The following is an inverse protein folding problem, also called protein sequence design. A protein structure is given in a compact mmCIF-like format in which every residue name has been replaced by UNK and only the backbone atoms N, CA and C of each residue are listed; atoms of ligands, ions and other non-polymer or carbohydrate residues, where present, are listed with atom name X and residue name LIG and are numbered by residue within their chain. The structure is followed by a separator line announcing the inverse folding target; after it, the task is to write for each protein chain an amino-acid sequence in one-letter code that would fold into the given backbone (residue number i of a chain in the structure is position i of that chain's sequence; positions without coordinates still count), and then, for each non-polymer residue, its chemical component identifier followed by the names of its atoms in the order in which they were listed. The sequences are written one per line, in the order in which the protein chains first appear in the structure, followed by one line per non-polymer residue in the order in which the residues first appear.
data_IF_389688284722
#
_entry.id   IF_389688284722
#
_cell.length_a   1.000
_cell.length_b   1.000
_cell.length_c   1.000
_cell.angle_alpha   90.00
_cell.angle_beta   90.00
_cell.angle_gamma   90.00
#
_symmetry.space_group_name_H-M   'P 1'
#
loop_
_entity.id
_entity.type
_entity.pdbx_description
1 polymer ?
#
# COMPACT_ATOMS: atom_id res chain seq x y z
N UNK A 1 -13.25 -11.53 26.15
CA UNK A 1 -13.33 -11.76 25.17
C UNK A 1 -13.53 -13.43 24.39
N UNK A 2 -14.34 -13.94 23.39
CA UNK A 2 -14.61 -15.25 23.42
C UNK A 2 -13.70 -15.84 22.94
N UNK A 3 -12.61 -16.71 23.15
CA UNK A 3 -11.47 -17.97 22.35
C UNK A 3 -11.79 -18.33 21.44
N UNK A 4 -13.12 -18.80 20.92
CA UNK A 4 -13.52 -19.52 19.64
C UNK A 4 -13.47 -18.18 18.39
N UNK A 5 -12.66 -17.21 18.68
CA UNK A 5 -13.35 -15.89 17.45
C UNK A 5 -11.52 -15.72 17.29
N UNK A 6 -10.77 -16.23 17.80
CA UNK A 6 -9.12 -16.01 18.00
C UNK A 6 -8.31 -17.11 16.70
N UNK A 7 -9.49 -18.72 16.59
CA UNK A 7 -8.59 -19.51 16.24
C UNK A 7 -8.80 -19.63 14.61
N UNK A 8 -9.74 -18.63 14.24
CA UNK A 8 -10.12 -18.47 12.79
C UNK A 8 -9.26 -17.63 12.04
N UNK A 9 -8.20 -16.78 12.28
CA UNK A 9 -7.25 -15.85 11.05
C UNK A 9 -6.61 -15.37 12.60
N UNK A 10 -4.96 -15.37 12.44
CA UNK A 10 -3.72 -14.38 13.44
C UNK A 10 -4.10 -12.99 12.82
N UNK A 11 -3.98 -12.07 13.37
CA UNK A 11 -3.65 -10.97 12.78
C UNK A 11 -2.01 -10.86 13.71
N UNK A 12 -1.20 -9.91 12.52
CA UNK A 12 -0.12 -9.78 12.90
C UNK A 12 0.39 -8.27 13.01
N UNK A 13 0.52 -7.56 13.78
CA UNK A 13 1.38 -5.92 13.67
C UNK A 13 3.08 -6.27 13.24
N UNK A 14 2.85 -4.94 12.35
CA UNK A 14 4.54 -5.26 11.99
C UNK A 14 4.80 -3.54 11.80
N UNK A 15 5.76 -3.00 12.70
CA UNK A 15 6.54 -1.78 12.42
C UNK A 15 6.78 -1.24 11.01
N UNK A 16 5.83 0.39 11.36
CA UNK A 16 6.45 0.92 9.96
C UNK A 16 7.40 1.94 10.13
N UNK A 17 7.68 3.00 9.43
CA UNK A 17 8.81 4.19 9.72
C UNK A 17 7.57 4.93 9.25
N UNK A 18 7.04 6.15 10.36
CA UNK A 18 6.11 6.64 10.47
C UNK A 18 6.18 7.95 11.71
N UNK A 19 5.86 9.30 11.56
CA UNK A 19 6.17 10.19 12.60
C UNK A 19 4.84 10.22 13.28
N UNK A 20 4.66 8.78 14.14
CA UNK A 20 3.37 8.04 15.17
C UNK A 20 4.30 7.81 16.21
N UNK A 21 2.89 7.78 17.20
CA UNK A 21 4.29 7.12 18.66
C UNK A 21 4.47 5.98 18.14
N UNK A 22 3.30 4.66 17.69
CA UNK A 22 4.00 3.38 17.26
C UNK A 22 3.08 2.72 15.72
N UNK A 23 3.43 3.12 15.07
CA UNK A 23 2.80 3.00 14.12
C UNK A 23 3.00 1.86 13.32
N UNK A 24 2.13 1.52 12.27
CA UNK A 24 2.12 -0.36 12.73
C UNK A 24 1.07 -0.61 11.50
N UNK A 25 1.99 -1.72 10.21
CA UNK A 25 0.73 -2.12 9.40
C UNK A 25 0.22 -3.54 9.81
N UNK A 26 -0.36 -4.36 9.29
CA UNK A 26 -0.96 -5.49 9.50
C UNK A 26 -0.91 -6.71 8.57
N UNK A 27 -0.34 -7.56 8.64
CA UNK A 27 -0.55 -8.94 8.25
C UNK A 27 -1.69 -10.08 8.91
N UNK A 28 -2.65 -10.40 8.02
CA UNK A 28 -4.12 -11.22 8.60
C UNK A 28 -4.03 -12.10 7.80
N UNK A 29 -3.81 -13.40 8.53
CA UNK A 29 -3.87 -14.67 8.14
C UNK A 29 -5.08 -15.71 8.24
N UNK A 30 -5.45 -16.60 7.75
CA UNK A 30 -5.53 -17.85 8.03
C UNK A 30 -4.74 -19.48 7.44
N UNK A 31 -5.24 -20.24 7.34
CA UNK A 31 -4.17 -21.25 7.11
C UNK A 31 -4.39 -21.52 5.70
N UNK A 32 -4.70 -20.55 5.27
CA UNK A 32 -5.01 -21.10 3.41
C UNK A 32 -4.49 -19.43 2.44
N UNK A 33 -5.02 -18.35 3.56
CA UNK A 33 -4.80 -17.19 2.54
C UNK A 33 -4.50 -15.80 3.62
N UNK A 34 -3.56 -14.95 3.14
CA UNK A 34 -2.88 -13.92 4.01
C UNK A 34 -3.39 -12.31 2.74
N UNK A 35 -3.63 -11.49 3.95
CA UNK A 35 -4.18 -9.99 3.21
C UNK A 35 -2.97 -9.38 3.93
N UNK A 36 -2.85 -8.00 3.85
CA UNK A 36 -1.45 -7.61 4.10
C UNK A 36 -2.09 -5.69 4.52
N UNK A 37 -2.12 -5.26 5.35
CA UNK A 37 -2.70 -3.83 5.38
C UNK A 37 -1.41 -2.63 5.35
N UNK A 38 -1.06 -1.81 4.99
CA UNK A 38 0.15 -0.76 5.21
C UNK A 38 0.22 0.30 4.34
N UNK A 39 0.09 1.10 5.63
CA UNK A 39 -0.56 2.73 5.38
C UNK A 39 0.29 3.32 6.02
N UNK A 40 0.53 4.57 5.75
CA UNK A 40 1.37 5.28 6.90
C UNK A 40 2.75 5.02 6.69
N UNK A 41 3.45 5.03 5.45
CA UNK A 41 4.81 4.24 5.26
C UNK A 41 5.58 5.28 4.97
N UNK A 42 6.76 6.13 5.60
CA UNK A 42 7.86 6.78 4.66
C UNK A 42 9.08 6.60 4.16
N UNK A 43 8.95 5.40 4.06
CA UNK A 43 10.09 4.45 3.43
C UNK A 43 9.96 2.89 3.18
N UNK A 44 9.55 2.38 2.09
CA UNK A 44 9.61 0.69 2.40
C UNK A 44 11.19 0.15 2.73
N UNK A 45 11.10 -0.51 3.49
CA UNK A 45 11.79 -1.18 4.25
C UNK A 45 12.22 -3.01 3.77
N UNK A 46 13.14 -3.16 3.92
CA UNK A 46 13.31 -4.88 3.49
C UNK A 46 12.79 -5.61 4.82
N UNK A 47 12.11 -5.38 6.18
CA UNK A 47 11.32 -5.74 7.00
C UNK A 47 10.33 -5.88 6.32
N UNK A 48 9.20 -4.14 6.27
CA UNK A 48 8.07 -4.65 5.65
C UNK A 48 7.80 -5.38 4.47
N UNK A 49 8.76 -5.44 3.31
CA UNK A 49 8.83 -6.50 2.48
C UNK A 49 8.77 -7.28 2.66
N UNK A 50 8.99 -7.89 3.54
CA UNK A 50 9.54 -9.72 4.36
C UNK A 50 7.75 -10.08 4.96
N UNK A 51 7.17 -8.63 5.46
CA UNK A 51 5.82 -9.39 6.06
C UNK A 51 4.87 -9.12 5.11
N UNK A 52 4.94 -8.36 3.64
CA UNK A 52 3.99 -8.36 3.06
C UNK A 52 4.45 -9.50 1.96
N UNK A 53 5.53 -10.18 1.66
CA UNK A 53 5.30 -11.29 1.24
C UNK A 53 4.68 -12.70 1.28
N UNK A 54 3.81 -13.54 0.75
CA UNK A 54 2.32 -14.34 0.67
C UNK A 54 1.44 -14.07 1.27
N UNK A 55 1.22 -12.27 1.13
CA UNK A 55 -0.62 -11.68 0.43
C UNK A 55 -0.50 -12.08 -0.42
N UNK A 56 -1.95 -12.25 -0.71
CA UNK A 56 -2.52 -12.63 -1.98
C UNK A 56 -3.24 -11.28 -2.06
N UNK A 57 -3.99 -10.32 -1.21
CA UNK A 57 -4.18 -8.88 -1.12
C UNK A 57 -3.43 -8.22 -0.30
N UNK A 58 -3.09 -7.05 -1.42
CA UNK A 58 -2.57 -6.11 0.22
C UNK A 58 -3.43 -4.78 -0.25
N UNK A 59 -3.70 -4.20 0.82
CA UNK A 59 -4.19 -2.31 0.90
C UNK A 59 -2.42 -2.17 1.04
N UNK A 60 -2.34 -0.96 -0.12
CA UNK A 60 -0.94 -0.39 -0.13
C UNK A 60 -0.85 1.13 0.03
N UNK A 61 -0.76 1.83 0.80
CA UNK A 61 -0.27 2.77 0.61
C UNK A 61 -0.10 3.85 -0.68
N UNK A 62 -0.37 4.80 -1.31
CA UNK A 62 -0.34 5.61 -2.54
C UNK A 62 -0.50 6.85 -2.39
N UNK A 63 -0.17 7.68 -1.52
CA UNK A 63 0.02 8.56 -0.86
C UNK A 63 -0.13 9.98 -1.69
N UNK A 64 1.00 10.44 -2.40
CA UNK A 64 1.43 11.52 -3.49
C UNK A 64 1.62 11.19 -5.07
N UNK A 65 1.55 11.57 -5.70
CA UNK A 65 2.31 12.26 -6.79
C UNK A 65 3.48 13.00 -6.75
N UNK A 66 4.76 12.70 -7.31
CA UNK A 66 6.24 13.40 -6.78
C UNK A 66 5.80 14.67 -7.41
N UNK A 67 5.59 14.77 -8.65
CA UNK A 67 5.36 16.21 -9.45
C UNK A 67 4.21 17.20 -8.98
N UNK A 68 3.30 16.58 -8.61
CA UNK A 68 2.00 17.07 -7.91
C UNK A 68 2.07 17.82 -6.54
N UNK A 69 3.06 16.93 -6.12
CA UNK A 69 3.06 17.32 -4.23
C UNK A 69 4.25 18.46 -4.14
N UNK A 70 5.32 18.44 -5.45
CA UNK A 70 5.95 20.31 -5.79
C UNK A 70 4.97 20.87 -6.38
N UNK A 71 4.42 21.32 -7.10
CA UNK A 71 3.46 21.87 -7.28
C UNK A 71 2.14 22.41 -6.40
N UNK A 72 1.84 21.57 -5.44
CA UNK A 72 0.29 21.44 -5.00
C UNK A 72 0.44 22.69 -3.58
N UNK A 73 -0.65 23.22 -3.51
CA UNK A 73 -0.57 24.52 -2.48
C UNK A 73 -0.15 24.18 -1.18
N UNK A 74 0.55 22.99 -0.74
CA UNK A 74 1.07 23.28 0.48
C UNK A 74 2.19 23.52 0.61
N UNK A 75 2.52 24.50 2.33
CA UNK A 75 3.71 24.66 2.29
C UNK A 75 5.10 24.16 2.21
N UNK A 76 6.22 24.30 2.01
CA UNK A 76 7.57 23.71 1.61
C UNK A 76 7.98 22.17 3.10
N UNK A 77 7.80 22.96 4.17
CA UNK A 77 7.94 21.91 5.45
C UNK A 77 6.93 20.73 5.56
N UNK A 78 5.90 21.16 4.98
CA UNK A 78 4.49 20.20 4.67
C UNK A 78 5.35 19.16 3.35
N UNK A 79 5.75 19.57 2.65
CA UNK A 79 5.99 18.89 1.54
C UNK A 79 7.13 18.02 1.40
N UNK A 80 8.45 18.65 2.33
CA UNK A 80 9.14 18.13 3.02
C UNK A 80 8.96 16.79 3.78
N UNK A 81 7.95 17.25 4.78
CA UNK A 81 7.17 15.79 6.03
C UNK A 81 6.56 15.09 5.11
N UNK A 82 6.08 15.24 4.05
CA UNK A 82 5.29 14.12 3.08
C UNK A 82 5.99 13.21 2.41
N UNK A 83 6.96 13.87 1.93
CA UNK A 83 8.03 12.95 1.06
C UNK A 83 9.84 12.57 2.10
N UNK A 84 9.13 12.98 3.40
CA UNK A 84 10.42 12.69 4.25
C UNK A 84 10.09 10.80 4.59
N UNK A 85 11.52 10.35 5.04
CA UNK A 85 11.55 9.13 5.64
C UNK A 85 10.67 8.24 6.36
N UNK A 86 10.26 9.55 7.43
CA UNK A 86 9.29 9.07 8.32
C UNK A 86 7.40 9.67 8.09
N UNK A 87 7.35 9.91 6.88
CA UNK A 87 6.48 10.67 6.17
C UNK A 87 5.48 9.74 4.94
N UNK A 88 5.41 9.49 3.88
CA UNK A 88 4.13 8.94 3.02
C UNK A 88 5.32 8.24 1.98
N UNK A 89 4.12 6.68 1.55
CA UNK A 89 4.85 6.62 0.33
C UNK A 89 4.21 6.97 -1.13
N UNK A 90 5.12 7.19 -1.79
CA UNK A 90 4.89 8.18 -3.64
C UNK A 90 3.85 6.89 -4.08
N UNK A 91 3.01 7.30 -4.99
CA UNK A 91 2.42 6.34 -6.07
C UNK A 91 3.69 5.27 -6.95
N UNK A 92 5.03 6.04 -7.65
CA UNK A 92 5.91 5.58 -7.72
C UNK A 92 6.49 4.07 -6.82
N UNK A 93 6.61 4.66 -5.18
CA UNK A 93 7.12 3.49 -4.69
C UNK A 93 6.02 2.39 -4.69
N UNK A 94 4.89 2.41 -4.77
CA UNK A 94 3.64 1.71 -4.65
C UNK A 94 3.97 1.00 -5.48
N UNK A 95 3.89 1.29 -6.99
CA UNK A 95 4.18 0.27 -7.96
C UNK A 95 5.50 -0.23 -8.29
N UNK A 96 6.46 0.24 -7.37
CA UNK A 96 7.77 -0.42 -7.41
C UNK A 96 7.67 -1.76 -6.82
N UNK A 97 7.09 -1.54 -5.11
CA UNK A 97 7.15 -2.81 -4.64
C UNK A 97 5.36 -3.74 -5.16
N UNK A 98 4.86 -3.32 -5.48
CA UNK A 98 3.84 -4.27 -6.03
C UNK A 98 4.32 -4.77 -7.22
N UNK A 99 5.43 -4.48 -8.19
CA UNK A 99 6.29 -5.02 -9.18
C UNK A 99 7.29 -6.19 -8.49
N UNK A 100 7.69 -5.85 -7.44
CA UNK A 100 8.38 -6.88 -6.89
C UNK A 100 7.58 -7.85 -6.07
N UNK A 101 6.50 -7.98 -5.46
CA UNK A 101 5.94 -8.64 -5.07
C UNK A 101 5.29 -9.59 -5.65
N UNK A 102 4.82 -9.16 -6.55
CA UNK A 102 4.05 -9.87 -8.18
C UNK A 102 5.33 -10.57 -8.73
N UNK A 103 6.26 -10.76 -8.84
CA UNK A 103 7.37 -11.50 -9.12
C UNK A 103 8.19 -12.55 -7.92
N UNK A 104 8.22 -12.23 -6.89
CA UNK A 104 8.66 -12.92 -5.80
C UNK A 104 7.75 -13.61 -4.63
N UNK A 105 6.09 -12.75 -4.58
CA UNK A 105 5.48 -13.78 -4.15
C UNK A 105 3.61 -13.95 -4.38
N UNK A 106 2.98 -14.62 -4.16
CA UNK A 106 1.30 -14.52 -4.76
C UNK A 106 0.23 -13.90 -4.63
N UNK A 107 0.94 -12.41 -4.75
CA UNK A 107 -0.09 -11.24 -4.51
C UNK A 107 -0.54 -11.37 -6.24
N UNK A 108 -2.20 -11.22 -5.69
CA UNK A 108 -3.13 -11.25 -7.03
C UNK A 108 -4.37 -10.10 -7.37
N UNK A 109 -3.77 -9.38 -6.12
CA UNK A 109 -4.83 -8.40 -5.66
C UNK A 109 -4.36 -6.68 -5.12
N UNK A 110 -4.25 -5.99 -5.69
CA UNK A 110 -3.79 -4.72 -4.79
C UNK A 110 -4.65 -3.70 -4.47
N UNK A 111 -4.93 -3.31 -3.81
CA UNK A 111 -6.27 -1.84 -3.66
C UNK A 111 -5.27 -0.40 -3.30
N UNK A 112 -4.74 0.01 -3.47
CA UNK A 112 -3.74 1.56 -3.78
C UNK A 112 -5.05 2.58 -2.27
N UNK A 113 -4.57 2.77 -1.34
CA UNK A 113 -5.30 3.85 -0.11
C UNK A 113 -4.50 4.67 0.03
N UNK A 114 -5.01 5.07 0.79
CA UNK A 114 -4.31 6.56 1.83
C UNK A 114 -4.17 7.28 0.74
N UNK A 115 -4.88 7.92 -0.50
CA UNK A 115 -4.74 9.00 -1.24
C UNK A 115 -4.55 10.26 -0.44
N UNK A 116 -3.62 11.42 -0.93
CA UNK A 116 -3.79 12.30 -1.07
C UNK A 116 -4.72 13.52 -1.27
N UNK A 117 -5.35 14.52 -0.95
CA UNK A 117 -6.54 15.04 -1.55
C UNK A 117 -6.02 16.29 -2.42
N UNK A 118 -4.77 16.63 -1.85
CA UNK A 118 -3.68 18.01 -2.38
C UNK A 118 -3.10 17.41 -4.00
N UNK A 119 -2.33 16.10 -3.32
CA UNK A 119 -1.13 15.71 -4.20
C UNK A 119 -1.19 14.64 -4.74
N UNK A 120 -2.61 14.23 -5.30
CA UNK A 120 -2.92 12.77 -5.84
C UNK A 120 -4.33 12.41 -5.85
N UNK A 121 -4.49 11.75 -7.06
CA UNK A 121 -6.17 11.57 -7.34
C UNK A 121 -5.85 10.12 -7.86
N UNK A 122 -7.11 9.48 -8.17
CA UNK A 122 -7.38 8.36 -8.42
C UNK A 122 -6.75 7.40 -9.54
N UNK A 123 -6.82 8.33 -10.20
CA UNK A 123 -6.56 7.89 -11.74
C UNK A 123 -5.08 8.23 -12.15
N UNK A 124 -4.59 9.00 -11.36
CA UNK A 124 -3.29 9.33 -11.53
C UNK A 124 -2.53 8.18 -10.90
N UNK A 125 -2.59 7.90 -9.23
CA UNK A 125 -1.90 6.77 -8.40
C UNK A 125 -2.07 5.28 -9.52
N UNK A 126 -3.64 5.33 -10.00
CA UNK A 126 -3.70 4.29 -11.06
C UNK A 126 -2.46 3.93 -12.18
N UNK A 127 -2.65 4.95 -12.87
CA UNK A 127 -2.15 4.87 -13.97
C UNK A 127 -0.43 4.71 -13.49
N UNK A 128 -0.24 5.61 -12.65
CA UNK A 128 1.36 5.82 -12.36
C UNK A 128 2.20 4.18 -12.21
N UNK A 129 1.05 3.80 -11.75
CA UNK A 129 1.43 2.05 -10.72
C UNK A 129 1.34 1.15 -12.46
N UNK A 130 0.33 1.22 -12.95
CA UNK A 130 0.14 0.50 -13.91
C UNK A 130 1.90 0.83 -15.18
N UNK A 131 2.39 2.07 -14.81
CA UNK A 131 3.20 2.14 -15.38
C UNK A 131 4.79 2.00 -15.13
N UNK A 132 4.38 2.08 -13.56
CA UNK A 132 5.75 1.05 -12.78
C UNK A 132 6.13 -0.32 -12.85
N UNK A 133 4.74 -1.03 -13.27
CA UNK A 133 4.79 -2.63 -13.53
C UNK A 133 4.87 -2.71 -14.88
N UNK A 134 4.29 -1.58 -15.57
CA UNK A 134 5.12 -2.27 -17.05
C UNK A 134 6.54 -2.02 -17.51
N UNK A 135 7.05 -1.14 -16.73
CA UNK A 135 8.49 -0.92 -16.65
C UNK A 135 9.37 -1.94 -16.01
N UNK A 136 8.73 -2.73 -15.15
CA UNK A 136 9.28 -3.84 -14.19
C UNK A 136 8.84 -4.79 -15.51
N UNK A 137 8.66 -4.97 -16.62
CA UNK A 137 8.38 -6.73 -17.33
C UNK A 137 7.07 -7.05 -16.30
N UNK A 138 6.50 -6.57 -16.04
CA UNK A 138 5.21 -7.45 -15.01
C UNK A 138 3.53 -7.47 -15.64
N UNK A 139 3.28 -8.63 -15.78
CA UNK A 139 2.05 -8.83 -16.67
C UNK A 139 0.66 -7.94 -16.25
N UNK A 140 0.28 -7.23 -16.41
CA UNK A 140 -0.67 -6.11 -16.02
C UNK A 140 -2.04 -6.81 -15.40
N UNK A 141 -2.41 -7.94 -16.43
CA UNK A 141 -3.52 -8.67 -16.57
C UNK A 141 -3.32 -9.95 -15.35
N UNK A 142 -1.97 -10.20 -15.45
CA UNK A 142 -2.30 -11.03 -13.96
C UNK A 142 -2.48 -10.22 -12.20
N UNK A 143 -3.06 -9.08 -12.19
CA UNK A 143 -3.10 -8.54 -11.01
C UNK A 143 -4.49 -7.98 -10.73
N UNK A 144 -5.26 -7.97 -10.09
CA UNK A 144 -6.56 -7.25 -9.80
C UNK A 144 -6.31 -5.94 -8.99
N UNK A 145 -5.51 -5.02 -10.16
CA UNK A 145 -5.43 -3.27 -9.49
C UNK A 145 -7.01 -2.60 -8.96
N UNK A 146 -6.50 -1.97 -8.24
CA UNK A 146 -7.96 -0.86 -8.24
C UNK A 146 -7.43 0.52 -6.62
N UNK A 147 -8.38 1.32 -6.83
CA UNK A 147 -8.26 2.29 -5.93
C UNK A 147 -9.26 2.31 -5.02
N UNK A 148 -8.87 2.31 -3.38
CA UNK A 148 -10.09 2.93 -2.22
C UNK A 148 -11.25 3.95 -2.95
N UNK A 149 -12.01 4.15 -3.24
CA UNK A 149 -12.89 5.50 -2.67
C UNK A 149 -12.57 5.68 -1.01
N UNK A 150 -12.27 6.82 -1.05
CA UNK A 150 -12.50 7.61 0.33
C UNK A 150 -13.94 7.73 1.24
N UNK A 151 -14.96 7.76 0.18
CA UNK A 151 -16.11 8.05 0.35
C UNK A 151 -17.21 6.96 0.83
N UNK A 152 -17.18 5.94 -0.25
CA UNK A 152 -17.53 4.79 -0.39
C UNK A 152 -16.96 3.19 -0.25
N UNK A 153 -17.80 2.71 0.40
CA UNK A 153 -17.05 1.50 0.76
C UNK A 153 -16.87 0.39 -1.06
N UNK A 154 -15.83 0.05 -0.69
CA UNK A 154 -15.38 -1.22 -2.12
C UNK A 154 -15.88 -1.78 -2.32
N UNK A 155 -15.99 -2.75 -3.28
CA UNK A 155 -16.48 -4.03 -3.94
C UNK A 155 -16.55 -4.98 -2.80
N UNK A 156 -17.38 -6.64 -2.46
CA UNK A 156 -16.76 -7.53 -1.95
C UNK A 156 -15.31 -8.20 -2.90
N UNK A 157 -14.18 -8.30 -2.53
CA UNK A 157 -13.09 -9.41 -2.36
C UNK A 157 -13.41 -10.75 -1.95
N UNK A 158 -13.46 -11.63 -2.85
CA UNK A 158 -13.58 -13.09 -2.13
C UNK A 158 -12.11 -13.43 -2.56
N UNK A 159 -10.95 -13.85 -1.48
CA UNK A 159 -9.85 -14.44 -1.55
C UNK A 159 -10.22 -16.12 -1.70
#
# INVERSE_FOLDING_TARGET
PSSAASDVYKRQPFSIPHDAANPCGFTINNEKHQLSIATDIGHMTNDIVKHLEGSELLLLESNYDTEVLKCCKYPFHLKARIAGSTGHLSNTMSGKTISYLLKNSNLNTAILGHLSKESNFPELAYQTVVDELLANNCNTDSINLSVASRELPGRLIKL
#
